data_IF_559379500220
#
_entry.id   IF_559379500220
#
_cell.length_a   1.000
_cell.length_b   1.000
_cell.length_c   1.000
_cell.angle_alpha   90.00
_cell.angle_beta   90.00
_cell.angle_gamma   90.00
#
_symmetry.space_group_name_H-M   'P 1'
#
loop_
_entity.id
_entity.type
_entity.pdbx_description
1 polymer ?
#
# COMPACT_ATOMS: atom_id res chain seq x y z
N UNK A 1 18.05 5.92 -13.20
CA UNK A 1 17.80 5.35 -13.75
C UNK A 1 18.03 3.87 -13.41
N UNK A 2 16.59 3.09 -12.56
CA UNK A 2 16.71 2.03 -12.40
C UNK A 2 16.78 0.59 -13.25
N UNK A 3 17.64 0.20 -13.97
CA UNK A 3 17.97 -0.94 -14.97
C UNK A 3 17.20 -1.95 -14.64
N UNK A 4 17.13 -2.93 -15.56
CA UNK A 4 16.04 -4.24 -15.21
C UNK A 4 16.81 -5.70 -14.73
N UNK A 5 16.54 -4.75 -13.35
CA UNK A 5 16.83 -6.08 -12.05
C UNK A 5 16.20 -7.13 -12.17
N UNK A 6 14.80 -7.15 -12.68
CA UNK A 6 13.94 -8.07 -13.69
C UNK A 6 14.70 -9.25 -14.25
N UNK A 7 15.28 -9.17 -14.89
CA UNK A 7 16.34 -10.21 -15.40
C UNK A 7 16.85 -11.53 -14.60
N UNK A 8 17.31 -11.27 -13.11
CA UNK A 8 17.90 -11.97 -12.40
C UNK A 8 17.22 -12.45 -11.53
N UNK A 9 15.91 -11.89 -11.00
CA UNK A 9 14.87 -11.93 -10.21
C UNK A 9 13.76 -13.14 -9.95
N UNK A 10 14.34 -14.53 -9.89
CA UNK A 10 13.07 -15.40 -9.92
C UNK A 10 11.77 -15.28 -9.14
N UNK A 11 10.42 -15.90 -9.75
CA UNK A 11 9.44 -15.33 -9.24
C UNK A 11 9.36 -15.32 -7.59
N UNK A 12 9.25 -16.18 -7.04
CA UNK A 12 9.49 -15.80 -5.84
C UNK A 12 9.96 -14.31 -5.29
N UNK A 13 11.21 -14.04 -5.26
CA UNK A 13 12.27 -12.45 -5.17
C UNK A 13 10.39 -11.78 -5.66
N UNK A 14 10.51 -11.50 -7.03
CA UNK A 14 9.47 -10.64 -7.52
C UNK A 14 8.50 -10.38 -6.79
N UNK A 15 7.98 -11.56 -6.37
CA UNK A 15 6.51 -11.27 -5.36
C UNK A 15 7.24 -10.44 -3.90
N UNK A 16 8.04 -10.70 -3.52
CA UNK A 16 8.54 -10.28 -1.83
C UNK A 16 9.36 -8.81 -2.27
N UNK A 17 9.38 -8.76 -3.71
CA UNK A 17 10.38 -6.77 -4.24
C UNK A 17 8.90 -6.13 -3.93
N UNK A 18 7.79 -6.43 -4.22
CA UNK A 18 6.32 -5.50 -4.99
C UNK A 18 6.36 -4.19 -4.23
N UNK A 19 6.82 -4.24 -2.95
CA UNK A 19 7.11 -2.51 -2.40
C UNK A 19 7.95 -2.17 -2.45
N UNK A 20 9.58 -2.32 -3.53
CA UNK A 20 10.41 -1.71 -3.86
C UNK A 20 10.41 -0.87 -5.17
N UNK A 21 8.92 -1.27 -6.22
CA UNK A 21 8.82 -0.60 -7.06
C UNK A 21 7.78 0.61 -6.81
N UNK A 22 8.34 1.93 -7.78
CA UNK A 22 7.71 2.70 -8.16
C UNK A 22 7.25 3.05 -9.25
N UNK A 23 8.18 2.19 -10.05
CA UNK A 23 7.49 2.37 -11.84
C UNK A 23 7.56 0.74 -12.18
N UNK A 24 6.29 0.54 -12.53
CA UNK A 24 6.27 -0.78 -13.05
C UNK A 24 6.02 -0.74 -15.23
N UNK A 25 7.08 -1.40 -15.38
CA UNK A 25 7.15 -2.09 -16.92
C UNK A 25 6.25 -3.48 -17.09
N UNK A 26 5.08 -3.40 -17.74
CA UNK A 26 4.65 -4.62 -18.22
C UNK A 26 5.18 -4.99 -19.94
N UNK A 27 6.03 -5.63 -19.86
CA UNK A 27 6.40 -5.49 -21.81
C UNK A 27 6.21 -6.78 -21.97
N UNK A 28 6.82 -6.72 -23.65
CA UNK A 28 6.19 -7.65 -24.54
C UNK A 28 8.07 -8.18 -25.04
N UNK A 29 8.67 -6.44 -25.33
CA UNK A 29 10.03 -7.36 -25.92
C UNK A 29 11.02 -8.24 -25.71
N UNK A 30 11.09 -8.23 -24.25
CA UNK A 30 11.68 -9.21 -23.69
C UNK A 30 10.99 -10.12 -23.50
N UNK A 31 11.34 -11.63 -24.40
CA UNK A 31 10.89 -12.93 -24.07
C UNK A 31 10.33 -13.41 -22.43
N UNK A 32 11.59 -13.22 -22.25
CA UNK A 32 11.30 -13.91 -20.42
C UNK A 32 10.35 -12.78 -19.89
N UNK A 33 10.52 -11.35 -20.27
CA UNK A 33 9.46 -10.65 -18.73
C UNK A 33 8.11 -10.95 -19.96
N UNK A 34 7.83 -11.13 -21.17
CA UNK A 34 6.56 -11.22 -21.75
C UNK A 34 5.69 -12.45 -21.01
N UNK A 35 6.76 -14.33 -21.17
CA UNK A 35 6.54 -15.20 -20.79
C UNK A 35 6.09 -14.85 -19.20
N UNK A 36 6.80 -14.27 -18.62
CA UNK A 36 6.71 -14.24 -17.15
C UNK A 36 4.76 -13.39 -17.27
N UNK A 37 4.56 -12.54 -17.67
CA UNK A 37 3.29 -11.79 -17.57
C UNK A 37 2.28 -12.45 -18.28
N UNK A 38 2.24 -12.94 -19.54
CA UNK A 38 1.75 -14.28 -19.78
C UNK A 38 1.29 -15.05 -19.25
N UNK A 39 1.81 -15.98 -18.42
CA UNK A 39 1.78 -16.99 -17.26
C UNK A 39 1.38 -16.74 -15.90
N UNK A 40 1.89 -15.20 -15.71
CA UNK A 40 1.08 -15.18 -14.56
C UNK A 40 0.05 -15.39 -13.72
N UNK A 41 -0.19 -16.51 -12.75
CA UNK A 41 -1.76 -16.45 -12.48
C UNK A 41 -2.29 -14.93 -11.71
N UNK A 42 -3.43 -15.18 -12.11
CA UNK A 42 -4.16 -13.86 -11.74
C UNK A 42 -4.18 -13.51 -10.10
N UNK A 43 -4.25 -14.87 -9.61
CA UNK A 43 -4.32 -14.39 -8.03
C UNK A 43 -2.93 -14.15 -7.32
N UNK A 44 -1.95 -14.40 -8.06
CA UNK A 44 -0.49 -13.79 -7.91
C UNK A 44 -0.51 -13.01 -8.70
N UNK A 45 -0.60 -12.00 -9.51
CA UNK A 45 -0.63 -11.14 -9.95
C UNK A 45 -1.60 -9.78 -8.89
N UNK A 46 -2.76 -10.18 -8.64
CA UNK A 46 -3.35 -9.82 -7.38
C UNK A 46 -2.77 -9.10 -6.15
N UNK A 47 -2.16 -10.65 -5.68
CA UNK A 47 -1.48 -10.84 -4.58
C UNK A 47 -0.33 -9.40 -4.41
N UNK A 48 0.59 -9.55 -5.75
CA UNK A 48 1.69 -8.74 -6.02
C UNK A 48 0.95 -7.40 -5.70
N UNK A 49 0.27 -7.24 -6.56
CA UNK A 49 -0.61 -5.62 -6.71
C UNK A 49 -1.01 -5.25 -5.44
N UNK A 50 -1.29 -5.66 -4.44
CA UNK A 50 -1.60 -5.79 -3.05
C UNK A 50 -0.27 -5.00 -2.65
N UNK A 51 0.87 -5.76 -2.63
CA UNK A 51 1.87 -5.30 -2.12
C UNK A 51 2.92 -4.30 -2.73
N UNK A 52 2.34 -3.83 -3.67
CA UNK A 52 3.07 -2.79 -4.51
C UNK A 52 2.29 -1.50 -4.45
N UNK A 53 2.39 -1.32 -3.31
CA UNK A 53 2.15 0.22 -2.78
C UNK A 53 2.47 1.52 -2.81
N UNK A 54 4.07 1.15 -3.43
CA UNK A 54 4.50 2.27 -3.46
C UNK A 54 4.65 2.84 -5.63
N UNK A 55 4.11 1.97 -5.72
CA UNK A 55 4.06 2.21 -7.54
C UNK A 55 3.02 2.94 -7.57
N UNK A 56 3.65 3.80 -8.16
CA UNK A 56 2.72 5.15 -9.26
C UNK A 56 2.35 5.57 -10.91
N UNK A 57 3.16 4.91 -11.55
CA UNK A 57 2.89 4.68 -12.87
C UNK A 57 3.16 2.84 -13.52
N UNK A 58 2.33 2.47 -14.00
CA UNK A 58 2.03 1.12 -14.75
C UNK A 58 2.41 1.97 -16.30
N UNK A 59 3.55 0.78 -16.74
CA UNK A 59 3.14 1.18 -18.31
C UNK A 59 3.02 -0.21 -18.87
N UNK A 60 2.14 -0.27 -19.46
CA UNK A 60 1.91 -1.65 -20.52
C UNK A 60 2.50 -1.40 -22.28
N UNK A 61 3.29 -1.99 -22.41
CA UNK A 61 4.08 -2.16 -23.92
C UNK A 61 3.13 -3.46 -24.26
N UNK A 62 2.36 -3.32 -25.04
CA UNK A 62 2.02 -4.75 -25.38
C UNK A 62 2.29 -4.99 -27.39
N UNK A 63 2.24 -6.30 -27.79
CA UNK A 63 2.49 -6.81 -28.90
C UNK A 63 1.66 -5.82 -30.06
N UNK A 64 2.21 -5.13 -31.39
CA UNK A 64 1.41 -4.40 -32.56
C UNK A 64 0.26 -5.42 -32.56
N UNK A 65 -0.78 -4.32 -32.99
CA UNK A 65 -1.91 -4.91 -32.76
C UNK A 65 -2.80 -6.06 -31.75
N UNK A 66 -2.19 -6.02 -30.53
CA UNK A 66 -3.12 -6.70 -29.35
C UNK A 66 -3.05 -6.26 -28.16
N UNK A 67 -3.90 -5.35 -28.30
CA UNK A 67 -3.96 -3.83 -27.07
C UNK A 67 -4.61 -4.73 -25.70
N UNK A 68 -5.25 -6.21 -26.17
CA UNK A 68 -5.59 -6.77 -25.14
C UNK A 68 -4.81 -7.81 -24.58
N UNK A 69 -3.38 -7.83 -24.77
CA UNK A 69 -2.32 -8.47 -24.01
C UNK A 69 -1.95 -8.60 -22.78
N UNK A 70 -2.57 -9.81 -22.13
CA UNK A 70 -2.21 -10.04 -20.96
C UNK A 70 -3.15 -8.52 -20.19
N UNK A 71 -4.11 -8.97 -20.32
CA UNK A 71 -5.39 -7.67 -19.84
C UNK A 71 -6.20 -8.16 -18.31
N UNK A 72 -6.15 -9.61 -18.18
CA UNK A 72 -6.26 -10.24 -17.56
C UNK A 72 -5.31 -10.07 -16.22
N UNK A 73 -4.12 -10.07 -16.33
CA UNK A 73 -2.79 -9.68 -15.24
C UNK A 73 -3.00 -8.63 -14.87
N UNK A 74 -2.79 -6.97 -15.85
CA UNK A 74 -2.79 -5.82 -15.42
C UNK A 74 -3.41 -5.68 -14.81
N UNK A 75 -4.75 -5.96 -15.25
CA UNK A 75 -6.16 -5.35 -14.29
C UNK A 75 -5.89 -6.18 -12.77
N UNK A 76 -5.01 -7.50 -12.71
CA UNK A 76 -5.42 -8.01 -11.26
C UNK A 76 -4.35 -7.11 -10.72
N UNK A 77 -2.81 -6.87 -11.12
CA UNK A 77 -2.58 -6.30 -10.71
C UNK A 77 -2.56 -4.50 -10.16
N UNK A 78 -3.52 -3.56 -10.93
CA UNK A 78 -3.94 -2.72 -10.63
C UNK A 78 -5.35 -2.79 -9.46
N UNK A 79 -6.10 -3.88 -9.59
CA UNK A 79 -7.48 -4.03 -8.31
C UNK A 79 -6.41 -4.74 -7.10
N UNK A 80 -5.46 -5.08 -7.24
CA UNK A 80 -4.94 -5.61 -6.28
C UNK A 80 -4.12 -4.11 -5.57
N UNK A 81 -3.80 -3.30 -5.92
CA UNK A 81 -2.90 -2.39 -5.62
C UNK A 81 -3.95 -1.39 -5.35
N UNK A 82 -5.52 -1.22 -5.59
CA UNK A 82 -6.35 -0.30 -5.21
C UNK A 82 -6.73 -0.95 -3.51
N UNK A 83 -6.78 -2.17 -3.64
CA UNK A 83 -6.90 -2.93 -2.20
C UNK A 83 -5.71 -2.73 -0.89
N UNK A 84 -4.26 -2.70 -1.67
CA UNK A 84 -3.50 -2.26 -0.89
C UNK A 84 -3.62 -1.02 0.11
N UNK A 85 -3.69 -0.01 -0.76
CA UNK A 85 -4.12 1.52 -0.57
C UNK A 85 -5.25 1.59 0.07
N UNK A 86 -6.84 0.61 0.11
CA UNK A 86 -7.83 0.56 0.76
C UNK A 86 -7.18 0.48 2.50
N UNK A 87 -6.33 -0.88 2.46
CA UNK A 87 -5.80 -1.71 3.72
C UNK A 87 -5.35 -0.47 4.41
N UNK A 88 -4.03 0.39 4.13
CA UNK A 88 -3.15 0.98 4.42
C UNK A 88 -3.83 2.58 5.00
N UNK A 89 -5.12 2.89 4.41
CA UNK A 89 -6.17 4.36 4.64
C UNK A 89 -6.99 3.80 5.28
N UNK A 90 -7.55 2.31 5.83
CA UNK A 90 -8.32 2.00 6.98
C UNK A 90 -7.23 2.04 8.10
N UNK A 91 -6.61 1.18 7.77
CA UNK A 91 -5.13 1.44 9.05
C UNK A 91 -4.51 2.89 9.90
N UNK A 92 -4.82 3.85 8.77
CA UNK A 92 -4.62 5.27 9.05
C UNK A 92 -5.97 5.83 9.93
N UNK A 93 -6.93 5.35 9.64
CA UNK A 93 -8.16 5.80 10.23
C UNK A 93 -8.08 5.22 11.17
N UNK A 94 -8.20 4.03 11.84
CA UNK A 94 -8.03 2.95 13.00
C UNK A 94 -7.12 3.82 14.09
N UNK A 95 -5.98 4.40 13.60
CA UNK A 95 -4.69 4.82 14.20
C UNK A 95 -5.35 6.24 14.68
N UNK A 96 -5.75 6.95 14.12
CA UNK A 96 -6.65 8.44 14.15
C UNK A 96 -7.21 8.33 15.56
N UNK A 97 -8.53 7.58 15.13
CA UNK A 97 -9.71 7.14 16.46
C UNK A 97 -9.16 6.34 17.26
N UNK A 98 -8.10 5.58 17.26
CA UNK A 98 -7.53 5.19 18.98
C UNK A 98 -6.66 6.23 19.30
N UNK A 99 -5.93 7.11 18.84
CA UNK A 99 -5.48 8.35 19.09
C UNK A 99 -6.06 9.19 20.01
N UNK A 100 -7.22 9.33 19.24
CA UNK A 100 -7.99 10.39 19.32
C UNK A 100 -8.91 10.12 21.04
N UNK A 101 -9.51 8.52 20.93
CA UNK A 101 -10.11 8.30 22.32
C UNK A 101 -9.22 8.44 23.49
N UNK A 102 -7.39 7.84 23.24
CA UNK A 102 -6.55 7.94 24.36
C UNK A 102 -6.80 9.43 24.68
N UNK A 103 -6.79 10.67 24.02
CA UNK A 103 -6.59 11.95 24.26
C UNK A 103 -7.95 12.25 24.91
N UNK A 104 -9.00 11.75 24.27
CA UNK A 104 -10.37 12.17 25.28
C UNK A 104 -10.29 11.53 26.69
N UNK A 105 -10.21 9.84 26.68
CA UNK A 105 -10.14 9.55 28.21
C UNK A 105 -9.22 9.99 28.88
N UNK A 106 -7.82 10.48 28.23
CA UNK A 106 -6.74 11.32 29.52
C UNK A 106 -7.62 12.67 29.88
N UNK A 107 -8.28 13.61 28.95
CA UNK A 107 -8.91 14.42 29.51
C UNK A 107 -9.86 14.66 30.17
N UNK A 108 -10.83 13.73 30.38
CA UNK A 108 -11.51 13.06 31.29
C UNK A 108 -11.00 12.73 32.59
N UNK A 109 -9.93 12.00 32.71
CA UNK A 109 -9.20 11.54 33.57
C UNK A 109 -8.43 12.42 34.39
N UNK A 110 -8.71 13.77 33.72
CA UNK A 110 -7.87 15.37 34.57
C UNK A 110 -8.70 16.03 35.28
N UNK A 111 -9.66 15.97 34.59
CA UNK A 111 -10.89 16.78 35.26
C UNK A 111 -11.66 16.29 36.24
N UNK A 112 -11.41 14.92 36.74
CA UNK A 112 -12.25 14.45 38.53
C UNK A 112 -11.33 14.00 39.06
N UNK A 113 -10.42 15.04 39.59
CA UNK A 113 -9.40 15.13 40.46
C UNK A 113 -8.39 17.01 40.92
N UNK A 114 -9.59 17.14 42.05
CA UNK A 114 -8.45 18.22 42.87
C UNK A 114 -9.90 18.87 43.38
N UNK A 115 -10.13 19.36 44.86
CA UNK A 115 -11.00 20.30 45.22
C UNK A 115 -10.38 21.52 45.45
N UNK A 116 -11.11 22.74 45.38
CA UNK A 116 -11.06 23.93 45.36
C UNK A 116 -11.04 24.17 46.70
N UNK A 117 -9.50 24.16 47.21
CA UNK A 117 -9.11 24.92 48.69
C UNK A 117 -9.51 26.45 48.94
N UNK A 118 -10.29 26.65 49.05
CA UNK A 118 -10.92 28.07 49.49
C UNK A 118 -9.69 28.38 50.48
N UNK A 119 -9.37 29.39 49.85
CA UNK A 119 -8.36 30.19 51.07
C UNK A 119 -9.23 31.38 51.88
N UNK A 120 -9.76 31.23 52.82
CA UNK A 120 -10.51 31.54 53.64
C UNK A 120 -9.84 32.42 55.20
N UNK A 121 -9.99 33.51 54.62
CA UNK A 121 -9.83 34.01 55.91
C UNK A 121 -8.39 35.13 56.32
N UNK A 122 -8.35 36.24 55.67
CA UNK A 122 -7.26 37.38 56.28
C UNK A 122 -8.00 37.43 58.00
N UNK A 123 -7.11 37.55 59.22
CA UNK A 123 -7.12 37.82 60.54
C UNK A 123 -6.22 38.54 60.96
N UNK A 124 -6.23 39.55 61.40
CA UNK A 124 -5.51 40.72 61.77
C UNK A 124 -4.41 40.62 62.57
#
# INVERSE_FOLDING_TARGET
ELTPLWRRLGTPIFHESAANYTHLVIDCEDDTARRMWETMPLAVAHNWGERATNVREIRHRYPSRREGWCRGTWVAVVEGHGRGWAAIAEKKRREREGAEGTADAAAVAQDDGGPRLADEGTLE
#
